data_IF_488244078921
#
_entry.id   IF_488244078921
#
_cell.length_a   1.000
_cell.length_b   1.000
_cell.length_c   1.000
_cell.angle_alpha   90.00
_cell.angle_beta   90.00
_cell.angle_gamma   90.00
#
_symmetry.space_group_name_H-M   'P 1'
#
loop_
_entity.id
_entity.type
_entity.pdbx_description
1 polymer ?
#
# COMPACT_ATOMS: atom_id res chain seq x y z
N UNK A 1 24.70 4.40 37.66
CA UNK A 1 25.10 4.72 36.42
C UNK A 1 25.78 4.60 35.10
N UNK A 2 25.07 3.87 33.95
CA UNK A 2 25.82 3.29 33.09
C UNK A 2 25.06 3.50 31.71
N UNK A 3 24.84 5.42 31.66
CA UNK A 3 24.33 5.44 30.24
C UNK A 3 25.56 5.24 28.97
N UNK A 4 25.52 4.29 28.69
CA UNK A 4 26.10 4.14 27.29
C UNK A 4 25.00 3.90 26.16
N UNK A 5 24.29 5.14 26.03
CA UNK A 5 23.40 6.26 25.33
C UNK A 5 24.52 6.50 23.95
N UNK A 6 25.01 5.02 22.83
CA UNK A 6 25.61 5.55 21.77
C UNK A 6 24.52 6.48 21.27
N UNK A 7 25.00 7.72 20.77
CA UNK A 7 24.33 8.77 20.33
C UNK A 7 24.44 8.50 18.58
N UNK A 8 23.21 7.92 18.52
CA UNK A 8 22.62 7.59 16.65
C UNK A 8 23.16 8.55 16.17
N UNK A 9 24.24 9.04 15.17
CA UNK A 9 24.67 10.40 14.67
C UNK A 9 23.62 10.30 13.28
N UNK A 10 23.26 11.75 13.05
CA UNK A 10 22.10 12.15 12.14
C UNK A 10 22.48 11.77 10.63
N UNK A 11 23.44 10.70 10.41
CA UNK A 11 23.84 10.43 9.10
C UNK A 11 23.64 9.36 9.36
N UNK A 12 23.27 8.32 10.19
CA UNK A 12 23.28 7.04 10.25
C UNK A 12 21.23 7.01 9.93
N UNK A 13 20.79 7.86 10.62
CA UNK A 13 19.28 8.64 10.59
C UNK A 13 18.86 8.58 9.00
N UNK A 14 19.87 9.59 8.10
CA UNK A 14 19.74 9.46 7.25
C UNK A 14 20.41 8.62 6.11
N UNK A 15 20.72 7.69 6.09
CA UNK A 15 21.23 6.33 5.48
C UNK A 15 19.91 5.49 5.70
N UNK A 16 19.78 5.18 7.09
CA UNK A 16 18.44 4.40 7.55
C UNK A 16 16.70 4.70 6.77
N UNK A 17 16.66 6.14 6.17
CA UNK A 17 15.45 6.76 6.00
C UNK A 17 15.40 6.60 4.32
N UNK A 18 16.65 6.68 3.76
CA UNK A 18 16.82 6.71 2.38
C UNK A 18 16.76 5.20 1.93
N UNK A 19 17.39 4.39 2.73
CA UNK A 19 17.41 2.78 2.47
C UNK A 19 15.88 1.95 2.66
N UNK A 20 15.68 2.72 3.81
CA UNK A 20 13.56 2.53 4.01
C UNK A 20 12.59 2.68 3.13
N UNK A 21 13.12 3.85 2.64
CA UNK A 21 12.41 4.11 1.09
C UNK A 21 12.40 3.76 0.20
N UNK A 22 13.84 3.12 -0.38
CA UNK A 22 13.61 2.50 -1.64
C UNK A 22 12.97 1.26 -1.28
N UNK A 23 12.82 0.81 -0.40
CA UNK A 23 11.67 -0.46 -0.23
C UNK A 23 10.11 0.24 -1.03
N UNK A 24 10.05 1.29 -0.45
CA UNK A 24 8.71 1.96 -0.60
C UNK A 24 8.58 1.45 -2.07
N UNK A 25 9.35 1.83 -3.14
CA UNK A 25 9.75 1.97 -4.56
C UNK A 25 9.28 0.45 -5.21
N UNK A 26 10.13 -0.44 -4.21
CA UNK A 26 10.26 -2.00 -5.05
C UNK A 26 8.62 -2.82 -4.56
N UNK A 27 8.13 -2.57 -3.56
CA UNK A 27 6.88 -2.95 -3.36
C UNK A 27 5.78 -2.35 -4.18
N UNK A 28 5.70 -1.04 -4.96
CA UNK A 28 4.80 0.02 -5.13
C UNK A 28 5.09 -0.95 -6.68
N UNK A 29 6.49 -1.02 -7.23
CA UNK A 29 6.90 -1.46 -8.27
C UNK A 29 5.92 -3.34 -8.73
N UNK A 30 6.50 -3.61 -7.31
CA UNK A 30 5.87 -5.24 -7.77
C UNK A 30 3.79 -5.06 -7.66
N UNK A 31 3.60 -4.12 -7.02
CA UNK A 31 2.39 -4.12 -6.89
C UNK A 31 1.45 -3.30 -8.62
N UNK A 32 2.33 -2.63 -9.37
CA UNK A 32 1.93 -2.16 -10.58
C UNK A 32 2.31 -2.75 -11.57
N UNK A 33 3.33 -4.56 -11.25
CA UNK A 33 3.47 -5.34 -12.01
C UNK A 33 2.38 -6.92 -11.87
N UNK A 34 1.67 -6.74 -10.91
CA UNK A 34 0.95 -7.87 -10.32
C UNK A 34 -0.54 -7.26 -11.63
N UNK A 35 -1.03 -6.24 -11.84
CA UNK A 35 -2.00 -6.05 -12.99
C UNK A 35 -1.58 -6.21 -14.41
N UNK A 36 -0.25 -5.87 -14.77
CA UNK A 36 -0.10 -6.02 -15.97
C UNK A 36 -0.11 -7.54 -15.83
N UNK A 37 0.18 -8.42 -15.15
CA UNK A 37 0.52 -10.17 -14.77
C UNK A 37 -0.75 -10.60 -14.66
N UNK A 38 -1.98 -10.06 -14.03
CA UNK A 38 -3.40 -10.13 -14.29
C UNK A 38 -3.84 -10.03 -15.65
N UNK A 39 -3.27 -9.24 -16.63
CA UNK A 39 -3.49 -9.10 -18.29
C UNK A 39 -2.63 -10.48 -18.84
N UNK A 40 -1.54 -10.60 -18.67
CA UNK A 40 -0.67 -11.56 -19.55
C UNK A 40 -1.32 -13.04 -19.15
N UNK A 41 -1.66 -13.56 -17.76
CA UNK A 41 -2.51 -14.67 -17.99
C UNK A 41 -3.89 -14.87 -18.17
N UNK A 42 -4.52 -13.93 -18.54
CA UNK A 42 -5.33 -13.67 -19.31
C UNK A 42 -5.34 -13.87 -20.93
N UNK A 43 -4.97 -13.14 -21.49
CA UNK A 43 -4.46 -13.00 -22.65
C UNK A 43 -3.59 -14.43 -23.18
N UNK A 44 -2.70 -15.40 -22.28
CA UNK A 44 -1.71 -15.98 -23.37
C UNK A 44 -1.97 -17.11 -22.31
N UNK A 45 -2.74 -17.45 -21.20
CA UNK A 45 -3.17 -18.73 -20.73
C UNK A 45 -4.53 -19.27 -20.57
N UNK A 46 -5.16 -18.31 -21.16
CA UNK A 46 -6.65 -18.52 -21.47
C UNK A 46 -7.82 -18.70 -20.14
N UNK A 47 -6.53 -17.73 -18.88
CA UNK A 47 -7.36 -17.82 -17.56
C UNK A 47 -9.01 -16.87 -17.34
N UNK A 48 -9.76 -17.51 -17.28
CA UNK A 48 -10.91 -16.34 -16.88
C UNK A 48 -10.64 -15.25 -15.98
N UNK A 49 -11.78 -14.15 -15.85
CA UNK A 49 -11.70 -13.28 -15.08
C UNK A 49 -11.49 -13.46 -13.28
N UNK A 50 -12.80 -14.47 -13.30
CA UNK A 50 -12.71 -14.81 -12.19
C UNK A 50 -11.40 -16.37 -11.36
N UNK A 51 -10.62 -16.66 -12.36
CA UNK A 51 -9.65 -17.32 -11.59
C UNK A 51 -8.69 -16.08 -11.71
N UNK A 52 -8.47 -15.46 -12.28
CA UNK A 52 -7.17 -14.27 -12.44
C UNK A 52 -7.70 -13.65 -10.97
N UNK A 53 -9.31 -13.52 -10.67
CA UNK A 53 -9.04 -12.53 -9.12
C UNK A 53 -8.45 -13.70 -7.99
N UNK A 54 -8.08 -14.81 -8.45
CA UNK A 54 -7.45 -15.48 -7.17
C UNK A 54 -6.37 -15.30 -6.99
N UNK A 55 -5.56 -14.59 -7.72
CA UNK A 55 -4.07 -13.95 -7.87
C UNK A 55 -4.27 -12.60 -7.42
N UNK A 56 -5.27 -11.93 -7.16
CA UNK A 56 -5.54 -10.67 -6.02
C UNK A 56 -6.14 -11.13 -4.94
N UNK A 57 -6.90 -12.21 -4.83
CA UNK A 57 -7.13 -12.84 -3.27
C UNK A 57 -5.70 -13.45 -2.67
N UNK A 58 -4.67 -14.29 -3.25
CA UNK A 58 -3.89 -14.67 -2.77
C UNK A 58 -2.92 -13.62 -2.54
N UNK A 59 -2.94 -12.56 -3.20
CA UNK A 59 -1.71 -10.91 -2.91
C UNK A 59 -2.29 -10.34 -1.48
N UNK A 60 -4.07 -9.95 -1.61
CA UNK A 60 -4.28 -9.48 -0.43
C UNK A 60 -4.37 -10.93 1.38
N UNK A 61 -4.77 -11.88 1.13
CA UNK A 61 -4.64 -12.96 1.43
C UNK A 61 -3.22 -13.10 2.23
N UNK A 62 -2.30 -12.86 1.23
CA UNK A 62 -0.42 -13.14 2.24
C UNK A 62 -0.19 -12.12 3.08
N UNK A 63 -1.04 -11.15 2.57
CA UNK A 63 -0.54 -9.40 3.68
C UNK A 63 -1.40 -9.49 4.81
N UNK A 64 -2.52 -10.23 5.02
CA UNK A 64 -2.99 -10.75 5.99
C UNK A 64 -2.40 -11.93 6.33
N UNK A 65 -2.14 -12.75 6.29
CA UNK A 65 -1.57 -14.01 7.08
C UNK A 65 -0.26 -13.48 7.63
N UNK A 66 0.67 -12.48 6.53
CA UNK A 66 2.27 -12.41 6.94
C UNK A 66 2.23 -11.33 8.52
N UNK A 67 1.49 -10.82 8.35
CA UNK A 67 1.20 -9.24 9.17
C UNK A 67 1.82 -9.61 10.53
N UNK A 68 0.77 -10.53 11.33
CA UNK A 68 1.32 -11.56 12.34
C UNK A 68 2.29 -11.82 12.68
N UNK A 69 2.68 -12.68 11.95
CA UNK A 69 4.18 -13.61 11.56
C UNK A 69 5.14 -12.58 11.84
N UNK A 70 4.92 -11.47 10.87
CA UNK A 70 6.52 -10.03 10.30
C UNK A 70 6.74 -9.61 11.70
N UNK A 71 5.52 -9.19 12.81
CA UNK A 71 5.42 -8.46 13.55
C UNK A 71 5.85 -9.08 14.96
N UNK A 72 5.97 -10.47 14.93
CA UNK A 72 6.29 -11.70 16.13
C UNK A 72 8.11 -11.38 15.81
N UNK A 73 8.21 -11.83 14.38
CA UNK A 73 10.08 -11.60 14.10
C UNK A 73 10.59 -9.78 14.39
N UNK A 74 9.92 -9.23 14.26
CA UNK A 74 10.08 -7.78 14.36
C UNK A 74 10.12 -7.26 16.30
N UNK A 75 9.26 -8.01 16.44
CA UNK A 75 9.14 -7.95 17.98
C UNK A 75 10.63 -8.35 19.01
N UNK A 76 11.28 -10.05 18.48
CA UNK A 76 12.09 -10.98 18.46
C UNK A 76 13.42 -10.32 18.00
N UNK A 77 13.62 -9.76 16.96
CA UNK A 77 15.08 -9.37 16.03
C UNK A 77 14.72 -7.50 15.61
N UNK A 78 13.82 -7.15 16.36
CA UNK A 78 14.53 -5.75 15.77
C UNK A 78 13.77 -5.83 13.99
N UNK A 79 12.99 -4.43 14.04
CA UNK A 79 12.71 -3.79 12.58
C UNK A 79 13.29 -4.75 11.89
N UNK A 80 14.74 -4.14 11.42
CA UNK A 80 15.64 -5.09 10.62
C UNK A 80 15.28 -6.44 10.57
N UNK A 81 15.50 -7.34 11.38
CA UNK A 81 14.81 -8.79 11.23
C UNK A 81 13.63 -9.01 10.41
N UNK A 82 12.92 -8.42 10.76
CA UNK A 82 11.06 -8.17 10.05
C UNK A 82 11.74 -7.90 8.17
N UNK A 83 12.82 -6.59 7.82
CA UNK A 83 12.52 -6.48 6.84
C UNK A 83 13.76 -7.67 5.65
N UNK A 84 14.91 -8.18 6.90
CA UNK A 84 15.60 -9.18 6.07
C UNK A 84 14.36 -10.05 5.91
N UNK A 85 13.41 -10.65 6.49
CA UNK A 85 12.67 -11.61 6.43
C UNK A 85 11.60 -11.44 4.81
N UNK A 86 11.04 -10.39 5.15
CA UNK A 86 10.47 -10.22 3.92
C UNK A 86 11.38 -9.76 2.28
N UNK A 87 12.66 -9.06 2.31
CA UNK A 87 12.91 -9.59 1.19
C UNK A 87 13.52 -10.48 0.81
N UNK A 88 14.19 -11.61 2.03
CA UNK A 88 13.97 -12.88 1.60
C UNK A 88 12.68 -13.72 0.84
N UNK A 89 11.58 -13.36 1.78
CA UNK A 89 10.40 -13.92 1.14
C UNK A 89 10.09 -13.60 -0.61
N UNK A 90 10.54 -11.91 -0.73
CA UNK A 90 10.01 -11.31 -1.49
C UNK A 90 11.00 -11.96 -3.01
N UNK A 91 12.16 -12.19 -2.71
CA UNK A 91 13.48 -12.86 -3.15
C UNK A 91 13.10 -14.20 -4.35
N UNK A 92 12.19 -15.45 -2.86
CA UNK A 92 12.17 -16.04 -3.02
C UNK A 92 10.97 -16.61 -4.11
N UNK A 93 9.99 -15.59 -3.72
CA UNK A 93 8.21 -15.71 -4.43
C UNK A 93 9.24 -15.47 -5.69
N UNK A 94 10.39 -13.93 -5.94
CA UNK A 94 10.31 -14.20 -7.33
C UNK A 94 11.19 -15.08 -7.99
N UNK A 95 11.92 -15.68 -7.56
CA UNK A 95 12.83 -16.84 -8.02
C UNK A 95 11.43 -18.17 -8.24
N UNK A 96 10.55 -18.16 -7.87
CA UNK A 96 9.64 -19.13 -8.35
C UNK A 96 9.11 -18.87 -9.48
N UNK A 97 8.78 -17.64 -10.16
CA UNK A 97 8.32 -17.79 -11.15
C UNK A 97 9.01 -18.07 -12.14
N UNK A 98 9.98 -18.76 -11.81
CA UNK A 98 10.98 -19.57 -12.72
C UNK A 98 10.34 -20.80 -13.32
N UNK A 99 10.30 -21.60 -12.00
CA UNK A 99 9.34 -23.08 -12.52
C UNK A 99 8.32 -22.66 -12.68
N UNK A 100 7.21 -21.64 -12.49
CA UNK A 100 6.19 -21.32 -12.75
C UNK A 100 6.12 -21.13 -13.98
N UNK A 101 6.95 -20.33 -14.78
CA UNK A 101 6.56 -19.95 -15.81
C UNK A 101 7.41 -21.34 -16.51
N UNK A 102 7.93 -22.08 -16.31
CA UNK A 102 8.81 -22.81 -17.59
C UNK A 102 7.55 -24.22 -17.57
N UNK A 103 7.27 -24.23 -16.71
CA UNK A 103 5.65 -25.65 -16.43
C UNK A 103 4.10 -24.35 -16.77
N UNK A 104 4.25 -23.65 -17.42
CA UNK A 104 3.07 -22.49 -17.31
C UNK A 104 1.70 -22.86 -16.68
N UNK A 105 2.09 -22.77 -14.91
CA UNK A 105 1.22 -23.57 -14.52
C UNK A 105 0.78 -22.27 -13.55
N UNK A 106 -0.60 -22.01 -13.88
CA UNK A 106 -1.02 -20.96 -13.15
C UNK A 106 -1.00 -20.98 -11.68
N UNK A 107 -1.54 -22.05 -11.31
CA UNK A 107 -1.23 -22.88 -9.60
C UNK A 107 -0.01 -22.52 -8.79
N UNK A 108 1.09 -22.50 -9.93
CA UNK A 108 2.81 -22.10 -8.75
C UNK A 108 2.61 -20.92 -9.21
N UNK A 109 1.85 -19.61 -9.96
CA UNK A 109 2.04 -18.61 -10.48
C UNK A 109 1.26 -18.08 -8.75
N UNK A 110 0.63 -18.76 -8.98
CA UNK A 110 -0.49 -18.35 -7.48
C UNK A 110 -0.02 -18.66 -6.22
N UNK A 111 1.21 -19.72 -6.03
CA UNK A 111 2.51 -20.07 -4.93
C UNK A 111 2.75 -18.71 -4.85
N UNK A 112 4.06 -18.65 -6.06
CA UNK A 112 4.91 -17.59 -6.05
C UNK A 112 4.41 -15.93 -5.81
N UNK A 113 3.37 -15.84 -6.55
CA UNK A 113 2.42 -14.25 -5.86
C UNK A 113 1.75 -14.28 -4.35
N UNK A 114 1.49 -15.37 -3.49
CA UNK A 114 1.81 -15.33 -2.68
C UNK A 114 2.70 -15.58 -1.57
N UNK A 115 3.41 -15.68 -1.71
CA UNK A 115 4.80 -15.80 -1.21
C UNK A 115 5.36 -14.58 -1.18
N UNK A 116 5.83 -13.71 -2.57
CA UNK A 116 5.52 -12.58 -2.49
C UNK A 116 5.10 -11.80 -2.28
N UNK A 117 3.65 -11.50 -1.88
CA UNK A 117 2.72 -10.58 -0.83
C UNK A 117 2.96 -10.91 0.44
N UNK A 118 3.58 -12.40 0.78
CA UNK A 118 4.35 -12.14 2.05
C UNK A 118 5.16 -12.09 2.46
N UNK A 119 6.15 -11.27 1.63
CA UNK A 119 7.50 -10.65 1.85
C UNK A 119 7.08 -9.38 1.68
N UNK A 120 6.08 -8.79 0.98
CA UNK A 120 5.58 -7.39 0.71
C UNK A 120 5.11 -7.17 2.05
N UNK A 121 4.27 -7.49 2.39
CA UNK A 121 3.41 -7.52 3.82
C UNK A 121 3.95 -7.39 5.06
N UNK A 122 5.34 -8.25 4.88
CA UNK A 122 6.24 -8.76 5.81
C UNK A 122 7.17 -6.93 6.04
N UNK A 123 7.60 -6.93 4.86
CA UNK A 123 7.99 -4.89 4.15
C UNK A 123 7.12 -3.78 4.62
N UNK A 124 6.01 -3.82 4.62
CA UNK A 124 5.53 -3.11 5.10
C UNK A 124 5.21 -3.45 6.50
N UNK A 125 5.13 -4.35 7.04
CA UNK A 125 4.59 -4.33 8.98
C UNK A 125 5.55 -3.37 9.06
N UNK A 126 7.07 -3.65 8.30
CA UNK A 126 8.16 -3.22 9.44
C UNK A 126 8.64 -1.60 9.16
N UNK A 127 8.50 -1.52 7.97
CA UNK A 127 9.04 0.11 7.04
C UNK A 127 8.16 0.46 7.70
N UNK A 128 6.74 0.99 7.44
CA UNK A 128 5.79 1.96 7.73
C UNK A 128 6.25 2.37 9.25
N UNK A 129 6.21 1.69 10.42
CA UNK A 129 6.72 2.05 11.47
C UNK A 129 7.64 2.18 11.90
N UNK A 130 8.63 1.56 11.15
CA UNK A 130 9.81 2.57 11.05
C UNK A 130 10.61 3.82 11.00
N UNK A 131 9.53 3.89 9.82
CA UNK A 131 9.76 5.45 9.13
C UNK A 131 8.62 6.52 10.33
N UNK A 132 7.80 6.14 10.71
CA UNK A 132 7.02 6.93 11.56
C UNK A 132 7.89 7.29 12.56
N UNK A 133 8.20 6.13 13.41
CA UNK A 133 9.29 6.54 14.89
C UNK A 133 10.77 6.75 14.33
N UNK A 134 11.43 7.22 13.06
CA UNK A 134 12.78 7.68 12.45
C UNK A 134 12.47 9.22 12.90
N UNK A 135 12.32 9.48 13.76
CA UNK A 135 12.05 11.23 14.70
C UNK A 135 10.77 11.32 15.19
N UNK A 136 10.41 12.79 15.54
CA UNK A 136 9.39 12.75 16.59
C UNK A 136 8.34 12.92 15.93
N UNK A 137 7.37 12.12 16.63
CA UNK A 137 5.98 12.27 16.63
C UNK A 137 5.15 13.04 15.52
N UNK A 138 5.53 14.41 16.10
CA UNK A 138 5.24 15.62 15.18
C UNK A 138 5.17 15.62 13.58
N UNK A 139 6.52 15.09 13.58
CA UNK A 139 6.62 14.96 11.64
C UNK A 139 6.40 13.43 10.98
N UNK A 140 5.60 12.54 11.83
CA UNK A 140 5.87 11.21 11.59
C UNK A 140 4.33 10.89 10.22
N UNK A 141 3.81 11.75 10.52
CA UNK A 141 3.00 11.50 9.14
C UNK A 141 3.32 12.77 7.88
N UNK A 142 4.12 13.33 7.86
CA UNK A 142 5.21 14.24 6.93
C UNK A 142 6.07 12.97 6.24
N UNK A 143 7.01 12.43 7.44
CA UNK A 143 7.93 10.72 7.11
C UNK A 143 7.44 9.94 6.49
N UNK A 144 6.60 9.21 6.43
CA UNK A 144 5.86 8.43 6.00
C UNK A 144 5.53 9.03 5.08
N UNK A 145 4.98 10.03 4.73
CA UNK A 145 4.07 10.18 3.50
C UNK A 145 4.98 10.64 1.92
N UNK A 146 6.60 11.00 2.66
CA UNK A 146 7.50 11.41 2.02
C UNK A 146 7.89 9.90 1.21
N UNK A 147 8.04 8.98 2.37
CA UNK A 147 8.43 7.73 1.57
C UNK A 147 7.39 7.05 0.56
N UNK A 148 6.17 7.23 1.45
CA UNK A 148 5.62 6.31 0.34
C UNK A 148 5.20 7.48 -0.96
N UNK A 149 6.01 8.39 -1.14
CA UNK A 149 5.80 9.06 -2.72
C UNK A 149 6.61 8.06 -3.87
N UNK A 150 7.59 7.56 -3.13
CA UNK A 150 8.57 6.89 -4.05
C UNK A 150 7.79 5.36 -4.51
N UNK A 151 6.79 5.01 -3.46
CA UNK A 151 5.63 3.93 -3.88
C UNK A 151 5.21 3.81 -4.76
N UNK A 152 4.26 5.31 -4.84
CA UNK A 152 3.59 5.68 -5.88
C UNK A 152 4.47 5.71 -7.28
N UNK A 153 5.71 6.55 -6.81
CA UNK A 153 6.70 6.20 -8.81
C UNK A 153 6.66 4.45 -8.70
N UNK A 154 7.01 3.90 -7.92
CA UNK A 154 7.55 2.28 -8.24
C UNK A 154 6.26 1.85 -9.07
N UNK A 155 4.94 2.57 -8.44
CA UNK A 155 3.37 1.48 -8.84
C UNK A 155 2.90 2.12 -10.28
N UNK A 156 3.41 3.77 -10.54
CA UNK A 156 3.63 3.87 -12.31
C UNK A 156 4.47 3.41 -12.86
N UNK A 157 5.36 3.25 -12.83
CA UNK A 157 6.60 2.56 -13.37
C UNK A 157 6.32 1.05 -13.56
N UNK A 158 5.68 0.22 -12.73
CA UNK A 158 5.63 -1.39 -12.92
C UNK A 158 4.51 -1.41 -14.24
N UNK A 159 3.92 -0.89 -14.46
CA UNK A 159 2.80 -1.00 -15.28
C UNK A 159 3.20 -0.81 -16.83
N UNK A 160 4.38 0.06 -16.78
CA UNK A 160 4.92 0.98 -18.53
C UNK A 160 5.98 -0.70 -18.58
N UNK A 161 6.93 -0.99 -17.44
CA UNK A 161 8.15 -2.08 -17.92
C UNK A 161 6.81 -3.34 -18.48
N UNK A 162 6.35 -3.41 -17.31
CA UNK A 162 5.03 -4.82 -17.69
C UNK A 162 5.19 -4.65 -18.79
N UNK A 163 4.02 -3.75 -19.48
CA UNK A 163 3.36 -3.59 -20.54
C UNK A 163 4.51 -3.56 -21.79
N UNK A 164 5.37 -3.15 -21.28
CA UNK A 164 6.53 -3.27 -22.84
C UNK A 164 7.32 -4.35 -23.01
N UNK A 165 7.65 -5.37 -21.79
CA UNK A 165 8.64 -6.62 -21.54
C UNK A 165 7.75 -7.57 -21.68
N UNK A 166 6.21 -7.62 -21.12
CA UNK A 166 5.32 -8.48 -21.37
C UNK A 166 4.46 -9.02 -22.51
N UNK A 167 3.86 -7.59 -23.07
CA UNK A 167 2.86 -7.71 -23.69
C UNK A 167 3.05 -7.38 -25.44
N UNK A 168 4.31 -5.95 -25.33
CA UNK A 168 4.66 -5.53 -26.78
C UNK A 168 5.71 -6.75 -27.46
N UNK A 169 6.47 -7.27 -26.45
CA UNK A 169 7.70 -7.58 -27.50
C UNK A 169 7.12 -9.14 -28.02
N UNK A 170 6.11 -9.56 -27.34
CA UNK A 170 5.52 -11.33 -27.55
C UNK A 170 4.62 -11.61 -28.82
N UNK A 171 4.23 -10.52 -29.33
CA UNK A 171 3.79 -10.93 -30.87
C UNK A 171 2.63 -12.31 -30.69
N UNK A 172 2.05 -13.04 -29.58
CA UNK A 172 1.40 -13.88 -29.56
C UNK A 172 2.22 -15.30 -29.44
N UNK A 173 3.45 -15.07 -29.57
CA UNK A 173 4.15 -16.48 -29.00
C UNK A 173 4.65 -16.22 -27.59
N UNK A 174 4.13 -17.46 -26.94
CA UNK A 174 3.91 -17.65 -25.74
C UNK A 174 5.29 -17.62 -24.56
N UNK A 175 5.74 -18.51 -25.28
CA UNK A 175 7.28 -18.98 -24.86
C UNK A 175 8.52 -17.76 -24.72
N UNK A 176 8.32 -16.93 -26.10
CA UNK A 176 8.70 -15.78 -25.77
C UNK A 176 8.09 -14.92 -24.41
N UNK A 177 7.30 -14.69 -24.41
CA UNK A 177 6.24 -13.98 -23.14
C UNK A 177 6.68 -14.68 -21.69
N UNK A 178 6.77 -16.18 -21.77
CA UNK A 178 7.20 -16.31 -20.34
C UNK A 178 8.40 -16.19 -20.08
N UNK A 179 9.69 -16.43 -21.11
CA UNK A 179 10.87 -16.11 -21.40
C UNK A 179 11.31 -14.41 -20.88
N UNK A 180 10.36 -13.59 -21.06
CA UNK A 180 10.13 -12.26 -20.72
C UNK A 180 9.92 -11.77 -19.30
N UNK A 181 8.68 -12.63 -18.83
CA UNK A 181 8.36 -12.72 -17.46
C UNK A 181 9.37 -13.33 -16.34
N UNK A 182 10.07 -14.40 -16.46
CA UNK A 182 11.10 -14.75 -15.98
C UNK A 182 12.47 -13.88 -15.96
N UNK A 183 12.58 -13.06 -17.12
CA UNK A 183 13.90 -11.85 -17.06
C UNK A 183 13.22 -10.70 -16.10
N UNK A 184 12.30 -10.51 -16.17
CA UNK A 184 11.73 -9.34 -15.52
C UNK A 184 12.24 -9.75 -13.51
N UNK A 185 11.39 -10.96 -13.31
CA UNK A 185 11.30 -11.46 -12.08
C UNK A 185 12.53 -11.56 -11.56
N UNK A 186 13.83 -12.07 -12.96
CA UNK A 186 14.99 -12.63 -12.01
C UNK A 186 16.04 -11.21 -11.63
N UNK A 187 15.50 -10.48 -12.63
CA UNK A 187 15.75 -8.56 -12.67
C UNK A 187 15.51 -8.34 -10.93
N UNK A 188 14.41 -8.49 -10.85
CA UNK A 188 13.53 -8.05 -9.98
C UNK A 188 14.07 -8.94 -8.65
N UNK A 189 14.62 -10.54 -8.84
CA UNK A 189 15.43 -10.77 -7.37
C UNK A 189 16.54 -10.30 -7.41
N UNK A 190 17.18 -10.04 -8.37
CA UNK A 190 18.26 -9.75 -8.39
C UNK A 190 18.96 -8.31 -7.30
N UNK A 191 17.89 -7.25 -7.49
CA UNK A 191 17.67 -6.09 -6.93
C UNK A 191 17.11 -6.32 -5.53
N UNK A 192 16.55 -6.98 -5.18
CA UNK A 192 16.04 -7.25 -3.84
C UNK A 192 16.80 -8.21 -3.03
N UNK A 193 18.05 -8.79 -3.91
CA UNK A 193 18.56 -9.82 -3.01
C UNK A 193 19.88 -8.60 -2.98
N UNK A 194 20.01 -7.51 -3.39
CA UNK A 194 21.81 -6.35 -3.50
C UNK A 194 21.07 -5.86 -2.45
N UNK A 195 19.22 -5.38 -2.61
CA UNK A 195 18.94 -4.46 -1.49
C UNK A 195 19.19 -5.75 -0.34
N UNK A 196 18.65 -6.82 0.01
CA UNK A 196 19.01 -7.29 0.85
C UNK A 196 20.19 -7.67 1.62
N UNK A 197 21.80 -7.65 1.03
CA UNK A 197 22.63 -7.46 0.95
C UNK A 197 23.19 -6.68 1.91
N UNK A 198 22.98 -5.58 1.59
CA UNK A 198 22.87 -4.19 2.20
C UNK A 198 22.54 -4.04 3.53
N UNK A 199 21.27 -4.13 3.47
CA UNK A 199 19.88 -4.34 4.73
C UNK A 199 21.03 -5.01 5.72
N UNK A 200 21.76 -6.44 5.55
CA UNK A 200 22.52 -7.73 6.25
C UNK A 200 23.47 -6.35 6.66
N UNK A 201 24.27 -5.88 5.79
CA UNK A 201 25.76 -5.28 6.44
C UNK A 201 25.44 -3.95 6.65
N UNK A 202 24.17 -2.87 6.86
CA UNK A 202 24.05 -2.35 7.92
C UNK A 202 23.60 -1.78 9.00
N UNK A 203 24.12 -1.02 9.89
CA UNK A 203 23.71 -0.88 10.87
C UNK A 203 22.51 0.10 11.13
N UNK A 204 21.36 -0.43 11.12
CA UNK A 204 20.22 -0.01 11.87
C UNK A 204 19.80 0.75 13.47
N UNK A 205 20.07 1.62 13.49
CA UNK A 205 19.44 1.84 14.74
C UNK A 205 17.98 1.43 14.75
N UNK A 206 17.51 1.12 16.30
CA UNK A 206 16.14 0.87 16.54
C UNK A 206 15.20 2.35 16.56
N UNK A 207 14.24 1.79 16.49
CA UNK A 207 13.05 3.12 16.29
C UNK A 207 12.92 3.60 17.44
N UNK A 208 13.24 3.04 18.74
CA UNK A 208 13.00 2.72 19.79
C UNK A 208 14.07 3.96 20.54
N UNK A 209 15.08 3.86 19.83
CA UNK A 209 16.31 4.29 20.31
C UNK A 209 16.34 5.91 19.57
N UNK A 210 15.65 5.99 18.82
CA UNK A 210 15.73 7.00 18.37
C UNK A 210 14.30 8.32 19.02
N UNK A 211 13.04 6.58 19.28
CA UNK A 211 12.19 7.78 20.23
C UNK A 211 12.77 7.99 21.75
N UNK A 212 13.50 7.59 22.07
CA UNK A 212 13.61 8.17 23.46
C UNK A 212 14.43 9.03 23.43
N UNK A 213 15.53 9.41 22.46
CA UNK A 213 16.27 10.29 22.04
C UNK A 213 15.44 11.83 21.87
N UNK A 214 14.07 11.63 21.24
CA UNK A 214 13.55 12.77 21.30
C UNK A 214 12.10 13.16 22.40
N UNK A 215 12.11 12.45 22.96
CA UNK A 215 11.51 12.60 24.22
C UNK A 215 10.00 12.28 24.00
N UNK A 216 9.86 11.61 23.01
CA UNK A 216 8.63 11.13 22.47
C UNK A 216 8.26 9.78 22.85
N UNK A 217 9.38 9.19 23.95
CA UNK A 217 8.76 7.63 24.06
C UNK A 217 8.12 6.86 24.95
N UNK A 218 7.16 6.89 25.04
CA UNK A 218 5.73 6.33 25.84
C UNK A 218 6.73 5.14 26.29
N UNK A 219 6.59 5.16 27.68
CA UNK A 219 7.06 3.91 28.46
C UNK A 219 6.28 2.69 28.12
N UNK A 220 6.95 1.34 28.19
CA UNK A 220 6.19 0.58 28.44
C UNK A 220 5.17 0.25 29.14
N UNK A 221 4.20 -0.13 28.51
CA UNK A 221 2.68 -0.27 29.13
C UNK A 221 2.39 -2.10 29.04
N UNK A 222 1.57 -2.50 30.50
CA UNK A 222 0.95 -4.08 30.51
C UNK A 222 1.67 -5.11 29.79
N UNK A 223 1.25 -6.01 29.52
CA UNK A 223 1.38 -7.31 29.29
C UNK A 223 2.44 -7.51 27.61
N UNK A 224 2.63 -6.03 26.95
CA UNK A 224 2.52 -6.18 25.54
C UNK A 224 1.44 -7.20 24.94
N UNK A 225 0.24 -7.06 25.07
CA UNK A 225 -0.34 -8.20 24.37
C UNK A 225 -1.13 -7.31 22.96
N UNK A 226 -1.27 -7.76 22.47
CA UNK A 226 -2.49 -7.68 21.23
C UNK A 226 -3.99 -6.69 21.40
N UNK A 227 -4.18 -7.29 23.16
CA UNK A 227 -5.26 -7.57 23.90
C UNK A 227 -5.07 -5.89 24.48
N UNK A 228 -3.94 -5.33 24.54
CA UNK A 228 -3.67 -4.13 24.93
C UNK A 228 -3.89 -3.38 24.55
N UNK A 229 -4.01 -3.29 23.25
CA UNK A 229 -3.87 -2.31 22.21
C UNK A 229 -5.34 -1.84 22.00
N UNK A 230 -6.29 -2.64 21.90
CA UNK A 230 -7.84 -2.07 21.70
C UNK A 230 -8.41 -1.57 22.55
N UNK A 231 -7.00 -1.13 24.32
CA UNK A 231 -7.70 -0.13 25.02
C UNK A 231 -7.37 1.33 24.62
N UNK A 232 -6.63 1.77 23.86
CA UNK A 232 -6.08 2.78 23.04
C UNK A 232 -7.26 3.24 21.84
N UNK A 233 -8.32 3.56 22.16
CA UNK A 233 -9.41 4.39 21.36
C UNK A 233 -9.13 4.55 19.93
N UNK A 234 -8.00 5.50 20.05
CA UNK A 234 -7.65 6.39 18.41
C UNK A 234 -6.75 5.11 17.72
N UNK A 235 -6.51 4.32 18.27
CA UNK A 235 -5.39 3.01 17.51
C UNK A 235 -7.10 1.89 17.17
N UNK A 236 -8.22 2.13 17.93
CA UNK A 236 -9.07 0.96 17.30
C UNK A 236 -10.01 0.99 15.89
N UNK A 237 -9.76 2.72 16.29
CA UNK A 237 -10.84 3.48 15.37
C UNK A 237 -9.52 3.88 14.08
N UNK A 238 -8.40 3.69 14.14
CA UNK A 238 -7.33 4.09 12.95
C UNK A 238 -7.78 2.78 12.83
N UNK A 239 -7.64 1.10 12.80
CA UNK A 239 -7.37 0.40 12.11
C UNK A 239 -9.12 0.27 11.56
N UNK A 240 -10.20 0.77 11.75
CA UNK A 240 -11.37 0.45 11.21
C UNK A 240 -11.25 1.86 9.95
N UNK A 241 -11.08 2.97 9.81
CA UNK A 241 -10.47 3.75 9.10
C UNK A 241 -9.61 3.58 8.05
N UNK A 242 -8.47 2.73 8.38
CA UNK A 242 -8.05 2.07 7.76
C UNK A 242 -8.64 1.52 6.44
N UNK A 243 -9.55 -0.13 7.37
CA UNK A 243 -9.97 -0.95 6.62
C UNK A 243 -10.87 -0.34 5.36
N UNK A 244 -11.32 1.04 6.13
CA UNK A 244 -12.84 1.45 5.15
C UNK A 244 -11.80 2.59 3.92
N UNK A 245 -10.39 3.11 4.28
CA UNK A 245 -10.28 3.60 3.00
C UNK A 245 -9.77 3.02 2.33
N UNK A 246 -9.02 1.47 2.46
CA UNK A 246 -8.18 0.81 1.79
C UNK A 246 -9.47 0.25 0.77
N UNK A 247 -10.84 -0.14 1.29
CA UNK A 247 -12.00 -0.46 0.95
C UNK A 247 -12.25 0.63 -0.06
N UNK A 248 -12.55 1.86 -0.18
CA UNK A 248 -12.88 2.71 -1.08
C UNK A 248 -11.69 2.79 -1.29
N UNK A 249 -10.29 3.06 -1.81
CA UNK A 249 -9.26 3.18 -2.64
C UNK A 249 -9.58 1.93 -3.92
N UNK A 250 -9.87 0.37 -3.46
CA UNK A 250 -9.56 -0.64 -4.06
C UNK A 250 -10.86 -0.47 -4.84
N UNK A 251 -12.15 -0.03 -4.55
CA UNK A 251 -13.65 0.08 -5.18
C UNK A 251 -13.36 0.97 -6.08
N UNK A 252 -12.50 2.16 -5.61
CA UNK A 252 -12.77 3.70 -6.44
C UNK A 252 -11.69 2.68 -7.82
N UNK A 253 -10.86 2.48 -7.84
CA UNK A 253 -10.11 1.56 -9.07
C UNK A 253 -10.45 0.45 -9.55
N UNK A 254 -11.30 -0.63 -8.66
CA UNK A 254 -11.91 -1.24 -9.43
C UNK A 254 -12.97 -1.23 -10.79
N UNK A 255 -13.60 -0.32 -10.38
CA UNK A 255 -15.04 0.37 -11.17
C UNK A 255 -14.22 1.77 -11.71
N UNK A 256 -12.86 2.41 -11.88
CA UNK A 256 -12.92 3.32 -12.82
C UNK A 256 -13.51 3.26 -14.32
N UNK A 257 -13.05 2.64 -14.60
CA UNK A 257 -13.08 1.85 -16.30
C UNK A 257 -14.33 1.98 -16.62
N UNK A 258 -15.11 0.82 -15.51
CA UNK A 258 -16.60 0.83 -15.96
C UNK A 258 -17.98 1.89 -15.54
N UNK A 259 -17.25 2.90 -14.80
CA UNK A 259 -17.69 4.17 -14.55
C UNK A 259 -18.07 5.17 -16.01
N UNK A 260 -16.43 4.96 -16.27
CA UNK A 260 -15.90 6.03 -17.41
C UNK A 260 -16.71 5.93 -18.52
N UNK A 261 -16.78 4.34 -18.75
CA UNK A 261 -17.57 3.89 -20.19
C UNK A 261 -18.99 4.02 -20.00
N UNK A 262 -19.42 3.57 -18.85
CA UNK A 262 -21.15 4.01 -18.47
C UNK A 262 -21.83 5.48 -18.19
N UNK A 263 -20.88 6.46 -18.12
CA UNK A 263 -20.98 7.69 -18.03
C UNK A 263 -20.36 8.76 -19.26
N UNK A 264 -19.91 8.07 -20.23
CA UNK A 264 -19.41 8.53 -21.93
C UNK A 264 -19.72 7.93 -22.94
N UNK A 265 -20.68 8.19 -23.28
CA UNK A 265 -21.07 7.94 -24.67
C UNK A 265 -20.37 7.50 -25.96
N UNK A 266 -19.53 6.90 -26.14
CA UNK A 266 -18.60 6.62 -27.39
C UNK A 266 -17.26 6.47 -26.84
N UNK A 267 -17.13 6.58 -25.29
CA UNK A 267 -15.57 6.35 -24.89
C UNK A 267 -15.11 4.69 -25.26
N UNK A 268 -13.72 4.45 -25.85
CA UNK A 268 -13.44 3.13 -25.47
C UNK A 268 -12.99 2.54 -24.46
N UNK A 269 -13.09 1.26 -24.07
CA UNK A 269 -12.07 1.03 -22.83
C UNK A 269 -10.81 1.06 -22.78
N UNK A 270 -10.40 0.96 -24.02
CA UNK A 270 -8.46 1.41 -24.10
C UNK A 270 -8.28 2.78 -23.55
N UNK A 271 -9.38 3.95 -24.43
CA UNK A 271 -9.07 5.26 -23.45
C UNK A 271 -9.58 5.54 -21.94
N UNK A 272 -10.28 4.73 -21.50
CA UNK A 272 -11.03 4.65 -20.34
C UNK A 272 -9.58 4.06 -19.50
N UNK A 273 -8.81 3.28 -19.67
CA UNK A 273 -7.89 3.14 -19.05
C UNK A 273 -6.28 3.81 -19.10
N UNK A 274 -6.13 4.38 -20.26
CA UNK A 274 -5.60 5.50 -20.35
C UNK A 274 -5.72 6.65 -19.48
N UNK A 275 -7.30 6.91 -19.24
CA UNK A 275 -7.96 7.77 -17.99
C UNK A 275 -7.36 7.47 -16.76
N UNK A 276 -7.44 5.85 -16.33
CA UNK A 276 -7.23 5.60 -14.82
C UNK A 276 -5.76 5.44 -14.67
N UNK A 277 -4.86 5.51 -15.94
CA UNK A 277 -3.68 5.57 -15.45
C UNK A 277 -3.25 7.45 -15.02
N UNK A 278 -4.04 7.87 -15.73
CA UNK A 278 -3.70 9.91 -15.33
C UNK A 278 -4.60 9.56 -13.99
N UNK A 279 -5.43 9.07 -13.94
CA UNK A 279 -5.44 9.46 -12.11
C UNK A 279 -4.50 8.14 -11.34
N UNK A 280 -3.95 7.53 -11.79
CA UNK A 280 -2.82 7.39 -10.88
C UNK A 280 -1.78 8.29 -10.93
N UNK A 281 -1.75 9.11 -12.04
CA UNK A 281 -0.41 9.80 -12.05
C UNK A 281 -1.06 11.55 -10.69
N UNK A 282 -2.56 11.20 -10.79
CA UNK A 282 -3.12 12.16 -10.20
C UNK A 282 -2.97 12.20 -8.49
N UNK A 283 -2.86 10.62 -8.00
CA UNK A 283 -2.47 9.95 -7.10
C UNK A 283 -1.54 10.42 -6.59
N UNK A 284 -0.11 10.14 -7.75
CA UNK A 284 1.44 10.44 -7.34
C UNK A 284 1.36 11.98 -7.10
N UNK A 285 0.45 12.57 -7.91
CA UNK A 285 0.77 14.74 -7.90
C UNK A 285 0.36 14.36 -6.91
N UNK A 286 -0.90 14.26 -6.00
CA UNK A 286 -1.26 14.78 -4.76
C UNK A 286 -0.26 14.70 -3.88
N UNK A 287 -0.18 13.75 -3.95
CA UNK A 287 0.97 12.51 -2.13
C UNK A 287 2.39 13.81 -2.75
N UNK A 288 2.93 14.31 -3.64
CA UNK A 288 3.96 15.24 -3.89
C UNK A 288 3.77 16.48 -3.07
N UNK A 289 2.37 17.01 -4.01
CA UNK A 289 2.38 18.35 -3.62
C UNK A 289 1.79 18.73 -2.18
N UNK A 290 0.94 17.63 -1.29
CA UNK A 290 0.46 17.51 -0.06
C UNK A 290 1.62 17.48 1.19
N UNK A 291 2.29 16.33 0.70
CA UNK A 291 3.40 15.84 1.77
C UNK A 291 3.58 17.25 2.04
N UNK A 292 4.67 18.50 1.46
CA UNK A 292 5.52 19.29 2.48
C UNK A 292 4.60 20.22 2.87
N UNK A 293 3.01 20.22 2.59
CA UNK A 293 1.81 21.26 3.15
C UNK A 293 1.84 20.85 4.62
N UNK A 294 2.07 19.29 5.03
CA UNK A 294 2.02 19.00 6.74
C UNK A 294 2.66 19.39 7.31
N UNK A 295 3.75 20.14 6.82
CA UNK A 295 4.60 20.50 7.65
C UNK A 295 4.14 21.48 8.28
N UNK A 296 3.52 22.38 7.65
CA UNK A 296 2.85 23.59 7.81
C UNK A 296 1.22 23.44 8.83
N UNK A 297 0.38 22.43 8.58
CA UNK A 297 -1.09 22.40 8.28
C UNK A 297 -1.36 21.19 9.49
N UNK A 298 -1.85 20.67 10.40
CA UNK A 298 -1.86 19.71 11.11
C UNK A 298 -2.42 18.04 10.04
N UNK A 299 -1.97 17.05 9.83
CA UNK A 299 -2.17 16.31 9.20
C UNK A 299 -3.43 15.83 9.53
N UNK A 300 -4.10 15.23 10.62
CA UNK A 300 -5.38 15.11 10.70
C UNK A 300 -6.60 16.11 10.06
N UNK A 301 -6.12 17.33 9.92
CA UNK A 301 -7.06 18.37 9.03
C UNK A 301 -6.78 18.18 8.07
N UNK A 302 -5.87 17.66 7.32
CA UNK A 302 -6.22 17.73 5.74
C UNK A 302 -6.42 15.75 5.49
N UNK A 303 -6.20 15.16 6.22
CA UNK A 303 -6.79 13.85 6.47
C UNK A 303 -8.38 13.94 6.35
N UNK A 304 -9.26 14.82 7.08
CA UNK A 304 -10.23 15.39 7.85
C UNK A 304 -10.91 15.91 6.27
N UNK A 305 -10.48 17.31 5.62
CA UNK A 305 -10.65 17.65 4.56
C UNK A 305 -10.66 16.72 3.25
N UNK A 306 -9.99 16.16 3.11
CA UNK A 306 -9.50 15.43 1.77
C UNK A 306 -11.02 13.93 1.70
N UNK A 307 -10.80 13.38 2.96
CA UNK A 307 -12.34 12.68 3.01
C UNK A 307 -13.41 13.25 2.53
N UNK A 308 -13.62 14.74 3.35
CA UNK A 308 -14.97 15.04 2.90
C UNK A 308 -14.79 15.33 1.54
N UNK A 309 -14.17 16.09 0.85
CA UNK A 309 -13.62 16.32 -0.17
C UNK A 309 -14.27 15.22 -1.17
N UNK A 310 -13.78 14.04 -0.96
CA UNK A 310 -14.12 12.23 -1.66
C UNK A 310 -15.52 12.56 -1.37
N UNK A 311 -15.82 12.29 0.04
CA UNK A 311 -17.64 12.23 0.03
C UNK A 311 -18.01 12.54 -0.76
N UNK A 312 -17.89 14.13 -0.75
CA UNK A 312 -18.67 15.06 -1.46
C UNK A 312 -18.34 14.51 -3.12
N UNK A 313 -17.48 14.30 -3.53
CA UNK A 313 -16.99 13.45 -5.08
C UNK A 313 -18.23 12.64 -5.25
N UNK A 314 -17.83 11.38 -4.27
CA UNK A 314 -19.23 10.39 -5.03
C UNK A 314 -20.49 10.57 -4.84
N UNK A 315 -20.85 12.02 -4.40
CA UNK A 315 -22.07 12.45 -4.90
C UNK A 315 -22.29 13.23 -5.69
N UNK A 316 -21.11 13.97 -6.32
CA UNK A 316 -21.22 14.47 -7.69
C UNK A 316 -21.14 13.32 -8.90
N UNK A 317 -20.06 12.30 -8.54
CA UNK A 317 -20.49 11.24 -9.13
C UNK A 317 -21.72 11.04 -10.13
N UNK A 318 -22.84 11.27 -9.26
CA UNK A 318 -24.31 10.92 -9.32
C UNK A 318 -25.13 12.08 -10.77
N UNK A 319 -23.98 12.81 -10.69
CA UNK A 319 -24.89 13.96 -11.68
C UNK A 319 -24.02 14.46 -12.85
N UNK A 320 -22.70 13.39 -13.02
CA UNK A 320 -21.48 14.24 -14.33
C UNK A 320 -21.65 13.22 -15.22
N UNK A 321 -21.50 13.38 -16.70
CA UNK A 321 -21.09 12.71 -17.71
C UNK A 321 -20.27 13.51 -18.47
N UNK A 322 -19.66 12.46 -19.24
CA UNK A 322 -18.39 12.72 -20.15
C UNK A 322 -17.36 13.12 -19.66
N UNK A 323 -16.39 13.94 -20.25
CA UNK A 323 -15.40 14.33 -19.89
C UNK A 323 -15.45 14.61 -17.83
N UNK A 324 -16.27 15.72 -17.65
CA UNK A 324 -16.24 16.13 -16.29
C UNK A 324 -16.48 14.71 -15.59
N UNK A 325 -17.06 13.62 -15.95
CA UNK A 325 -17.24 12.49 -15.04
C UNK A 325 -15.87 11.59 -14.84
N UNK A 326 -14.95 11.84 -15.62
CA UNK A 326 -13.63 11.38 -15.85
C UNK A 326 -12.80 12.42 -15.03
N UNK A 327 -12.95 13.81 -15.08
CA UNK A 327 -12.22 14.61 -14.44
C UNK A 327 -12.15 14.56 -12.97
N UNK A 328 -13.74 14.40 -12.67
CA UNK A 328 -13.74 14.20 -10.98
C UNK A 328 -13.47 12.96 -10.49
N UNK A 329 -13.34 11.93 -11.07
CA UNK A 329 -12.69 10.45 -10.50
C UNK A 329 -10.73 11.12 -10.57
N UNK A 330 -10.55 12.01 -11.31
CA UNK A 330 -9.10 12.20 -11.45
C UNK A 330 -8.45 13.10 -9.92
N UNK A 331 -9.88 13.99 -9.54
CA UNK A 331 -9.23 14.52 -8.40
C UNK A 331 -9.95 13.84 -7.36
N UNK A 332 -10.56 12.87 -6.90
CA UNK A 332 -10.64 12.01 -5.91
C UNK A 332 -9.48 11.12 -5.84
N UNK A 333 -8.61 10.21 -6.85
CA UNK A 333 -7.63 9.91 -6.75
C UNK A 333 -6.58 11.19 -5.73
N UNK A 334 -6.86 11.96 -6.50
CA UNK A 334 -5.66 13.41 -5.68
C UNK A 334 -6.06 13.47 -4.47
N UNK A 335 -7.32 13.54 -3.79
CA UNK A 335 -7.86 13.85 -2.80
C UNK A 335 -7.79 11.99 -1.87
N UNK A 336 -7.42 11.15 -2.24
CA UNK A 336 -7.43 9.80 -1.77
C UNK A 336 -5.45 9.84 -1.62
N UNK A 337 -4.75 10.24 -2.67
CA UNK A 337 -3.35 10.51 -1.94
C UNK A 337 -2.61 10.39 -0.67
N UNK A 338 -3.05 10.70 0.13
CA UNK A 338 -2.41 11.05 1.97
C UNK A 338 -3.16 10.00 2.47
N UNK A 339 -4.66 9.86 2.21
CA UNK A 339 -4.89 9.20 2.90
C UNK A 339 -4.79 7.75 3.87
N UNK A 340 -4.13 6.48 3.10
CA UNK A 340 -3.28 5.73 4.10
C UNK A 340 -2.23 5.92 4.76
N UNK A 341 -1.07 6.42 4.20
CA UNK A 341 0.00 7.02 5.63
C UNK A 341 -0.10 7.78 6.08
N UNK A 342 -1.52 8.78 6.47
CA UNK A 342 -1.43 10.08 7.27
C UNK A 342 -2.69 8.80 8.64
N UNK A 343 -3.46 7.91 8.24
CA UNK A 343 -4.13 7.27 9.11
C UNK A 343 -3.24 6.10 9.97
N UNK A 344 -2.17 5.36 8.67
CA UNK A 344 -1.33 4.65 9.87
C UNK A 344 -0.33 5.32 11.18
N UNK A 345 0.26 7.01 10.67
CA UNK A 345 0.72 7.60 11.31
C UNK A 345 0.20 8.29 12.45
N UNK A 346 -1.20 8.83 12.39
CA UNK A 346 -2.18 9.18 13.38
C UNK A 346 -2.52 7.94 14.35
N UNK A 347 -2.53 6.64 13.80
CA UNK A 347 -2.96 5.46 14.68
C UNK A 347 -1.41 5.32 15.45
N UNK A 348 -0.63 5.41 15.00
CA UNK A 348 0.57 4.59 15.95
C UNK A 348 1.16 5.62 17.03
N UNK A 349 0.75 6.95 16.69
CA UNK A 349 1.12 8.29 17.70
C UNK A 349 0.68 8.06 18.87
N UNK A 350 1.93 8.34 20.14
CA UNK A 350 1.46 7.90 21.49
C UNK A 350 1.23 6.59 21.82
N UNK A 351 1.86 5.55 21.05
CA UNK A 351 1.82 3.77 21.15
C UNK A 351 3.06 3.41 21.82
N UNK A 352 2.66 3.23 23.25
CA UNK A 352 3.91 2.50 23.96
C UNK A 352 4.48 1.29 22.75
N UNK A 353 6.22 1.75 22.71
CA UNK A 353 7.00 1.56 22.10
C UNK A 353 7.31 -0.31 21.99
N UNK A 354 6.86 -0.95 22.67
CA UNK A 354 6.32 -2.63 23.15
C UNK A 354 5.16 -2.95 22.28
N UNK A 355 4.31 -2.22 22.16
CA UNK A 355 3.10 -2.17 21.55
C UNK A 355 3.29 -1.60 19.43
N UNK A 356 4.28 -0.93 19.22
CA UNK A 356 3.95 -0.11 17.72
C UNK A 356 4.23 -1.08 16.86
N UNK A 357 5.12 -2.27 16.75
CA UNK A 357 5.19 -3.25 16.09
C UNK A 357 3.81 -3.92 15.64
N UNK A 358 3.22 -4.23 17.01
CA UNK A 358 1.97 -4.84 16.89
C UNK A 358 0.91 -4.26 16.64
N UNK A 359 0.75 -2.69 16.35
CA UNK A 359 0.06 -1.84 15.84
C UNK A 359 -0.01 -1.91 14.75
N UNK A 360 1.62 -1.60 14.07
CA UNK A 360 1.56 -1.83 12.81
C UNK A 360 1.35 -3.48 11.95
N UNK A 361 1.06 -4.37 12.37
CA UNK A 361 0.75 -5.58 11.96
C UNK A 361 -1.27 -5.55 11.86
N UNK A 362 -1.55 -5.04 12.82
CA UNK A 362 -3.05 -4.91 12.47
C UNK A 362 -3.76 -3.95 11.70
N UNK A 363 -3.12 -2.89 11.68
CA UNK A 363 -2.88 -2.03 10.55
C UNK A 363 -2.71 -2.53 9.02
N UNK A 364 -2.15 -2.83 8.92
CA UNK A 364 -1.68 -3.66 7.31
C UNK A 364 -2.72 -5.29 7.27
N UNK A 365 -3.03 -5.96 8.15
CA UNK A 365 -4.27 -6.84 8.06
C UNK A 365 -4.98 -6.23 7.75
N UNK A 366 -5.28 -4.67 7.47
CA UNK A 366 -6.44 -3.72 7.35
C UNK A 366 -6.85 -3.70 5.81
N UNK A 367 -5.63 -4.09 5.21
CA UNK A 367 -5.67 -4.15 3.74
C UNK A 367 -6.73 -4.77 3.13
N UNK A 368 -7.13 -6.08 3.72
CA UNK A 368 -7.71 -6.86 3.23
C UNK A 368 -9.36 -6.18 3.15
N UNK A 369 -9.60 -4.99 3.39
CA UNK A 369 -10.96 -4.24 3.32
C UNK A 369 -11.21 -3.95 1.79
N UNK A 370 -9.71 -3.74 0.93
CA UNK A 370 -9.61 -4.13 -0.65
C UNK A 370 -10.01 -5.29 -1.16
N UNK A 371 -10.29 -6.35 -0.61
CA UNK A 371 -10.89 -7.75 -1.01
C UNK A 371 -12.15 -7.58 -1.08
N UNK A 372 -12.71 -7.10 -0.59
CA UNK A 372 -14.44 -6.94 -0.09
C UNK A 372 -15.07 -5.96 -1.16
N UNK A 373 -14.76 -4.45 -0.91
CA UNK A 373 -15.48 -3.46 -1.42
C UNK A 373 -15.61 -4.00 -3.13
N UNK A 374 -14.96 -4.26 -3.67
CA UNK A 374 -15.21 -4.93 -5.59
C UNK A 374 -16.46 -5.63 -5.57
N UNK A 375 -16.23 -6.28 -4.71
CA UNK A 375 -17.65 -7.51 -4.46
C UNK A 375 -18.95 -6.49 -4.19
N UNK A 376 -18.82 -6.18 -3.39
CA UNK A 376 -20.00 -5.29 -2.85
C UNK A 376 -20.83 -4.45 -4.14
N UNK A 377 -19.57 -3.59 -4.15
CA UNK A 377 -19.60 -2.45 -5.58
C UNK A 377 -20.15 -3.20 -6.93
N UNK A 378 -20.00 -4.42 -7.30
CA UNK A 378 -20.22 -5.17 -8.44
C UNK A 378 -22.01 -5.58 -8.42
N UNK A 379 -22.16 -5.90 -7.54
CA UNK A 379 -23.82 -6.53 -6.98
C UNK A 379 -24.57 -5.05 -7.33
N UNK A 380 -24.01 -3.79 -6.50
CA UNK A 380 -24.74 -2.59 -6.94
C UNK A 380 -24.77 -2.12 -8.34
N UNK A 381 -23.35 -2.46 -9.23
CA UNK A 381 -23.59 -2.08 -10.45
C UNK A 381 -24.65 -2.82 -11.15
N UNK A 382 -24.48 -4.33 -11.27
CA UNK A 382 -25.05 -4.83 -12.05
C UNK A 382 -26.61 -4.69 -11.67
N UNK A 383 -26.99 -4.03 -10.19
CA UNK A 383 -28.55 -3.98 -11.06
C UNK A 383 -28.69 -2.36 -11.03
N UNK A 384 -27.88 -1.67 -10.85
CA UNK A 384 -28.83 -0.44 -10.56
C UNK A 384 -27.71 0.63 -11.47
N UNK A 385 -26.09 -0.20 -11.97
CA UNK A 385 -25.32 0.92 -12.51
C UNK A 385 -24.14 1.24 -12.05
N UNK A 386 -23.29 1.54 -12.26
CA UNK A 386 -21.75 1.82 -11.93
C UNK A 386 -22.05 3.11 -10.93
N UNK A 387 -22.81 4.20 -11.12
CA UNK A 387 -22.48 5.71 -10.44
C UNK A 387 -23.28 5.32 -9.53
N UNK A 388 -24.49 4.68 -9.02
CA UNK A 388 -24.77 4.33 -7.67
C UNK A 388 -23.65 3.39 -6.37
N UNK A 389 -22.99 2.41 -7.44
CA UNK A 389 -22.09 2.03 -6.80
C UNK A 389 -20.74 2.36 -5.97
N UNK A 390 -20.56 4.03 -6.13
CA UNK A 390 -19.51 5.05 -6.24
C UNK A 390 -20.29 5.29 -4.74
N UNK A 391 -21.93 5.37 -4.34
CA UNK A 391 -22.11 5.46 -3.40
C UNK A 391 -21.95 4.90 -1.70
N UNK A 392 -21.70 3.20 -2.29
CA UNK A 392 -21.28 2.88 -1.26
C UNK A 392 -20.03 2.82 -0.32
N UNK A 393 -18.85 4.15 -1.36
CA UNK A 393 -17.58 4.46 -0.91
C UNK A 393 -17.55 5.81 0.09
N UNK A 394 -19.00 6.70 -0.04
CA UNK A 394 -19.60 7.93 0.71
C UNK A 394 -19.34 7.52 2.57
N UNK A 395 -20.19 6.08 3.13
CA UNK A 395 -19.87 6.17 4.37
C UNK A 395 -18.59 5.94 4.81
N UNK A 396 -17.51 5.27 3.90
CA UNK A 396 -16.16 5.02 3.82
C UNK A 396 -15.49 6.16 4.31
N UNK A 397 -15.28 7.25 3.38
CA UNK A 397 -14.94 8.99 3.91
C UNK A 397 -15.68 9.56 4.20
N UNK A 398 -16.77 9.75 4.42
CA UNK A 398 -17.53 10.20 5.99
C UNK A 398 -16.70 9.86 7.61
N UNK A 399 -16.40 7.88 7.64
CA UNK A 399 -15.85 7.88 8.78
C UNK A 399 -14.12 8.05 8.88
N UNK A 400 -13.63 7.99 7.84
CA UNK A 400 -12.23 8.66 7.76
C UNK A 400 -12.19 9.78 7.62
N UNK A 401 -13.18 10.87 7.74
CA UNK A 401 -12.97 12.24 8.04
C UNK A 401 -13.52 12.55 9.59
N UNK A 402 -14.60 11.96 9.69
CA UNK A 402 -14.49 12.10 11.22
C UNK A 402 -13.24 11.42 11.72
N UNK A 403 -12.99 10.56 11.37
CA UNK A 403 -11.41 9.69 12.29
C UNK A 403 -10.56 11.30 12.48
N UNK A 404 -10.14 11.88 11.36
CA UNK A 404 -9.16 12.90 11.15
C UNK A 404 -9.62 14.04 12.06
N UNK A 405 -11.06 13.80 12.30
CA UNK A 405 -11.54 15.32 13.49
C UNK A 405 -11.52 14.95 14.63
N UNK A 406 -11.95 13.98 15.22
CA UNK A 406 -12.47 13.26 16.26
C UNK A 406 -11.82 12.20 16.76
N UNK A 407 -11.14 11.30 15.62
CA UNK A 407 -10.87 9.65 16.08
C UNK A 407 -9.51 9.86 16.57
N UNK A 408 -8.77 10.61 16.15
CA UNK A 408 -7.04 10.97 16.53
C UNK A 408 -7.04 10.80 17.75
N UNK A 409 -5.83 10.62 18.47
CA UNK A 409 -4.94 10.64 19.66
C UNK A 409 -5.12 12.59 19.94
N UNK A 410 -5.92 12.58 20.87
CA UNK A 410 -5.92 13.97 21.75
C UNK A 410 -4.48 14.54 21.87
N UNK A 411 -4.11 15.43 21.49
CA UNK A 411 -3.21 16.78 21.98
C UNK A 411 -2.79 16.84 23.23
#
# INVERSE_FOLDING_TARGET
>A
MNQTGKLVTSRNIKIAFWLVTSLFFLWGFSYGLLDVMNKNFQNHLGVTKAVSGLLQAAYFGGYFVIAIPASMVATKFGYKGGIIMGLALYALGALLIIPASNEQSFNLFLLAFFIIACGLGSLETNANPYITKLGSDEDAAFRINMAQSFNGVGQFLGPIVGGALFLSLSHGDIDKNMANVQMVYVGIAVVVLAVLAVFVMTRMPEGSEVSDTTGDAVADEGSGSYGDLLKYRHFSLGVIAQLLYVAAQVGAGAFFINYSVEHWQGLADHEAAYFFSIALVAFLVGRIVTTPIMKKVKSNVILATYSLINAGIMIVLQFVHNLPAVIVLWLSFFFMSISFPTIFALSVVKIPNNLVKKAASLLIMSIVGGAFMPFFMGNVADHWGTGPSFLLLLPCFLYVAWYGLKGVAKD
#
